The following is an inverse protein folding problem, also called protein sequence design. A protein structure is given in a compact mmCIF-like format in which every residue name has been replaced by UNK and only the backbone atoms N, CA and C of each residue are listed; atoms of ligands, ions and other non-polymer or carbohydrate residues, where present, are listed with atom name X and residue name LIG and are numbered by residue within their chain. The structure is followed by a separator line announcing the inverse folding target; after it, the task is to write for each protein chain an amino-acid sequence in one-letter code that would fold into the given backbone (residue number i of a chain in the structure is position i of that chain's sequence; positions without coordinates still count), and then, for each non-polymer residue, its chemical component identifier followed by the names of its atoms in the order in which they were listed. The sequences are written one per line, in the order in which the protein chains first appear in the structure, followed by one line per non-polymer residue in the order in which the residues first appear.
data_IF_472696956614
#
_entry.id   IF_472696956614
#
_cell.length_a   1.000
_cell.length_b   1.000
_cell.length_c   1.000
_cell.angle_alpha   90.00
_cell.angle_beta   90.00
_cell.angle_gamma   90.00
#
_symmetry.space_group_name_H-M   'P 1'
#
loop_
_entity.id
_entity.type
_entity.pdbx_description
1 polymer ?
#
# COMPACT_ATOMS: atom_id res chain seq x y z
N UNK A 1 30.56 13.00 -9.90
CA UNK A 1 29.57 12.76 -8.71
C UNK A 1 28.28 13.39 -9.20
N UNK A 2 28.03 14.20 -9.59
CA UNK A 2 26.46 14.83 -9.86
C UNK A 2 25.70 14.16 -10.97
N UNK A 3 26.92 13.67 -12.02
CA UNK A 3 25.95 13.18 -12.83
C UNK A 3 25.85 11.62 -13.37
N UNK A 4 26.79 10.84 -12.15
CA UNK A 4 26.45 9.66 -11.41
C UNK A 4 25.10 9.71 -10.69
N UNK A 5 24.63 10.73 -9.63
CA UNK A 5 23.26 10.55 -9.55
C UNK A 5 22.03 11.13 -9.95
N UNK A 6 22.27 11.56 -11.31
CA UNK A 6 21.47 11.98 -11.69
C UNK A 6 21.44 10.74 -13.06
N UNK A 7 22.30 10.04 -13.58
CA UNK A 7 22.07 8.61 -14.22
C UNK A 7 21.07 7.61 -13.15
N UNK A 8 21.34 7.73 -11.87
CA UNK A 8 20.80 6.82 -11.15
C UNK A 8 19.59 6.76 -10.56
N UNK A 9 19.30 8.16 -11.02
CA UNK A 9 18.05 8.86 -10.71
C UNK A 9 16.56 8.44 -11.84
N UNK A 10 17.19 8.63 -12.95
CA UNK A 10 16.51 8.48 -14.23
C UNK A 10 15.69 7.37 -13.99
N UNK A 11 16.29 6.23 -13.90
CA UNK A 11 15.25 4.62 -14.00
C UNK A 11 13.98 5.54 -12.96
N UNK A 12 14.38 5.57 -11.71
CA UNK A 12 13.51 6.16 -10.66
C UNK A 12 12.06 7.37 -11.10
N UNK A 13 12.66 7.66 -12.41
CA UNK A 13 11.70 9.10 -12.90
C UNK A 13 10.78 8.56 -14.03
N UNK A 14 11.36 6.97 -14.92
CA UNK A 14 10.35 6.47 -15.61
C UNK A 14 9.76 4.99 -15.68
N UNK A 15 9.75 5.05 -14.36
CA UNK A 15 9.05 4.36 -13.47
C UNK A 15 7.78 4.94 -13.35
N UNK A 16 6.72 4.21 -13.78
CA UNK A 16 5.02 4.75 -13.05
C UNK A 16 5.30 5.31 -12.01
N UNK A 17 5.51 6.56 -11.36
CA UNK A 17 5.87 6.78 -9.84
C UNK A 17 4.81 6.48 -9.00
N UNK A 18 3.60 6.43 -9.69
CA UNK A 18 2.34 6.96 -9.18
C UNK A 18 0.98 6.34 -8.94
N UNK A 19 1.19 5.36 -7.76
CA UNK A 19 -0.80 4.45 -7.36
C UNK A 19 0.08 3.11 -7.43
N UNK A 20 1.06 2.60 -6.66
CA UNK A 20 1.05 1.39 -5.39
C UNK A 20 1.21 2.09 -4.41
N UNK A 21 0.05 1.31 -3.47
CA UNK A 21 0.16 1.47 -1.97
C UNK A 21 1.68 1.47 -1.58
N UNK A 22 1.57 0.29 -0.40
CA UNK A 22 2.83 -0.61 -0.44
C UNK A 22 3.07 -1.64 -1.62
N UNK A 23 3.31 -1.61 -2.26
CA UNK A 23 3.90 -2.59 -3.00
C UNK A 23 3.39 -3.97 -2.70
N UNK A 24 3.86 -4.88 -3.96
CA UNK A 24 3.38 -6.70 -4.31
C UNK A 24 3.96 -7.41 -3.15
N UNK A 25 4.99 -6.63 -2.91
CA UNK A 25 5.74 -7.81 -1.72
C UNK A 25 5.27 -7.69 -0.35
N UNK A 26 4.82 -6.43 -0.08
CA UNK A 26 4.06 -6.02 1.52
C UNK A 26 2.68 -6.35 1.00
N UNK A 27 2.06 -6.78 0.11
CA UNK A 27 0.78 -7.25 0.34
C UNK A 27 0.93 -8.89 0.38
N UNK A 28 1.39 -9.50 -0.38
CA UNK A 28 1.92 -11.21 -0.61
C UNK A 28 2.37 -11.21 1.16
N UNK A 29 3.19 -10.35 1.54
CA UNK A 29 3.28 -10.31 3.22
C UNK A 29 2.29 -10.91 3.50
N UNK A 30 1.69 -9.58 3.91
CA UNK A 30 0.71 -9.39 5.02
C UNK A 30 -0.65 -10.87 4.57
N UNK A 31 -0.72 -10.95 3.06
CA UNK A 31 -1.65 -12.13 2.68
C UNK A 31 -0.80 -13.63 3.01
N UNK A 32 0.09 -13.42 3.39
CA UNK A 32 1.20 -14.92 3.80
C UNK A 32 0.76 -15.22 5.27
N UNK A 33 0.65 -14.06 5.62
CA UNK A 33 0.44 -13.96 7.06
C UNK A 33 -1.24 -14.76 7.58
N UNK A 34 -2.21 -14.01 6.58
CA UNK A 34 -3.48 -14.22 7.03
C UNK A 34 -3.82 -15.76 6.34
N UNK A 35 -2.62 -16.53 5.28
CA UNK A 35 -2.99 -17.89 4.91
C UNK A 35 -2.38 -19.03 6.40
N UNK A 36 -1.28 -18.27 6.63
CA UNK A 36 -0.25 -18.55 8.30
C UNK A 36 -1.67 -18.94 9.62
N UNK A 37 -2.74 -18.33 9.43
CA UNK A 37 -2.97 -17.82 10.50
C UNK A 37 -5.05 -17.65 10.50
N UNK A 38 -5.39 -18.79 9.59
CA UNK A 38 -6.63 -19.56 9.07
C UNK A 38 -7.06 -19.78 10.24
N UNK A 39 -6.99 -20.36 11.18
CA UNK A 39 -7.87 -20.84 12.54
C UNK A 39 -7.94 -19.31 12.78
N UNK A 40 -7.72 -18.43 13.13
CA UNK A 40 -8.44 -17.51 13.80
C UNK A 40 -9.54 -16.55 12.52
N UNK A 41 -9.74 -17.20 11.70
CA UNK A 41 -11.20 -16.52 10.65
C UNK A 41 -12.28 -17.66 10.53
N UNK A 42 -13.48 -17.12 10.51
CA UNK A 42 -14.50 -17.72 10.32
C UNK A 42 -14.19 -19.16 9.34
N UNK A 43 -14.66 -20.57 10.15
CA UNK A 43 -14.87 -21.79 9.66
C UNK A 43 -15.13 -21.65 8.47
N UNK A 44 -16.26 -21.04 7.37
CA UNK A 44 -16.36 -21.16 5.89
C UNK A 44 -15.16 -20.57 5.39
N UNK A 45 -14.30 -19.33 5.92
CA UNK A 45 -13.26 -18.73 4.92
C UNK A 45 -11.96 -19.37 5.51
N UNK A 46 -11.81 -20.12 6.51
CA UNK A 46 -10.95 -20.97 6.75
C UNK A 46 -10.67 -21.79 5.41
N UNK A 47 -11.89 -22.67 5.24
CA UNK A 47 -12.24 -23.81 4.65
C UNK A 47 -11.66 -23.29 3.44
N UNK A 48 -12.21 -22.42 2.54
CA UNK A 48 -12.11 -21.57 1.24
C UNK A 48 -10.80 -21.03 0.72
N UNK A 49 -10.09 -20.42 1.39
CA UNK A 49 -8.70 -20.36 2.03
C UNK A 49 -7.68 -20.78 1.90
N UNK A 50 -7.72 -21.92 3.00
CA UNK A 50 -6.80 -22.89 2.82
C UNK A 50 -7.51 -23.88 1.82
N UNK A 51 -8.36 -24.36 0.84
CA UNK A 51 -8.97 -24.44 -0.36
C UNK A 51 -8.15 -24.34 -1.66
N UNK A 52 -7.84 -22.51 -1.58
CA UNK A 52 -8.16 -21.69 -2.74
C UNK A 52 -6.41 -20.58 -2.27
N UNK A 53 -5.76 -20.65 -2.03
CA UNK A 53 -4.85 -19.94 -1.12
C UNK A 53 -3.73 -18.94 -2.33
N UNK A 54 -3.14 -19.70 -3.34
CA UNK A 54 -3.24 -18.91 -4.61
C UNK A 54 -4.18 -17.81 -5.34
N UNK A 55 -5.25 -18.16 -5.27
CA UNK A 55 -6.06 -17.28 -5.87
C UNK A 55 -6.37 -15.78 -4.77
N UNK A 56 -6.48 -16.47 -3.43
CA UNK A 56 -6.75 -15.45 -2.29
C UNK A 56 -5.32 -14.47 -2.56
N UNK A 57 -3.81 -14.84 -2.83
CA UNK A 57 -2.40 -13.72 -2.83
C UNK A 57 -2.91 -13.62 -4.20
N UNK A 58 -3.40 -14.04 -4.92
CA UNK A 58 -3.39 -13.30 -6.83
C UNK A 58 -4.24 -12.06 -5.87
N UNK A 59 -5.73 -12.16 -5.69
CA UNK A 59 -6.17 -11.14 -4.96
C UNK A 59 -5.59 -10.33 -4.21
N UNK A 60 -4.99 -10.90 -3.46
CA UNK A 60 -4.44 -9.57 -2.97
C UNK A 60 -3.11 -8.64 -3.50
N UNK A 61 -3.04 -8.77 -4.78
CA UNK A 61 -1.59 -8.10 -5.36
C UNK A 61 -2.57 -7.52 -7.29
N UNK A 62 -3.83 -7.77 -6.95
CA UNK A 62 -4.96 -7.80 -8.13
C UNK A 62 -5.06 -6.29 -8.55
N UNK A 63 -5.60 -5.73 -7.33
CA UNK A 63 -5.76 -4.43 -7.22
C UNK A 63 -4.82 -3.36 -8.26
N UNK A 64 -3.73 -3.63 -8.00
CA UNK A 64 -2.51 -3.26 -8.32
C UNK A 64 -2.01 -3.40 -10.10
N UNK A 65 -2.36 -4.36 -10.62
CA UNK A 65 -2.81 -4.88 -12.26
C UNK A 65 -2.78 -4.19 -13.12
N UNK A 66 -3.93 -3.06 -12.83
CA UNK A 66 -4.39 -1.77 -13.46
C UNK A 66 -3.33 -0.96 -13.35
N UNK A 67 -2.14 -0.55 -14.73
CA UNK A 67 -1.55 0.80 -15.17
C UNK A 67 -2.17 1.57 -15.47
N UNK A 68 -1.00 3.13 -15.40
CA UNK A 68 -1.57 4.30 -16.41
C UNK A 68 -2.53 5.16 -15.42
N UNK A 69 -2.55 5.02 -14.31
CA UNK A 69 -3.83 5.71 -13.44
C UNK A 69 -3.90 7.17 -13.11
N UNK A 70 -2.57 8.02 -13.71
CA UNK A 70 -2.87 9.13 -13.44
C UNK A 70 -3.44 10.50 -14.59
N UNK A 71 -4.22 9.43 -15.77
CA UNK A 71 -4.61 10.19 -16.55
C UNK A 71 -5.92 10.04 -16.38
N UNK A 72 -6.58 9.18 -15.42
CA UNK A 72 -8.44 8.76 -15.28
C UNK A 72 -8.84 9.15 -13.67
N UNK A 73 -9.92 9.32 -13.85
CA UNK A 73 -10.84 9.64 -12.13
C UNK A 73 -10.66 8.17 -11.48
N UNK A 74 -10.33 7.27 -12.55
CA UNK A 74 -10.52 5.58 -12.08
C UNK A 74 -9.72 5.34 -11.04
N UNK A 75 -8.60 5.56 -10.12
CA UNK A 75 -8.08 5.67 -8.91
C UNK A 75 -8.73 5.31 -7.45
N UNK A 76 -9.89 5.93 -7.72
CA UNK A 76 -11.07 6.26 -6.61
C UNK A 76 -11.90 5.25 -6.71
N UNK A 77 -12.22 4.73 -7.61
CA UNK A 77 -12.83 3.07 -8.30
C UNK A 77 -12.18 1.94 -7.84
N UNK A 78 -10.62 1.53 -8.06
CA UNK A 78 -10.11 0.44 -7.80
C UNK A 78 -9.91 0.35 -6.40
N UNK A 79 -9.04 1.54 -5.45
CA UNK A 79 -8.93 0.97 -4.22
C UNK A 79 -9.89 1.89 -3.32
N UNK A 80 -11.11 1.14 -3.27
CA UNK A 80 -12.29 1.59 -2.44
C UNK A 80 -12.77 0.15 -1.96
N UNK A 81 -13.70 0.01 -0.88
CA UNK A 81 -14.25 -0.95 -0.47
C UNK A 81 -15.80 -0.85 -1.48
N UNK A 82 -16.05 -0.30 -1.90
CA UNK A 82 -17.50 -0.38 -3.23
C UNK A 82 -17.10 -1.30 -3.96
N UNK A 83 -16.05 -1.47 -4.36
CA UNK A 83 -14.84 -2.18 -5.50
C UNK A 83 -14.86 -3.20 -5.11
N UNK A 84 -14.04 -3.71 -3.89
CA UNK A 84 -14.03 -4.91 -3.23
C UNK A 84 -14.97 -6.05 -2.96
N UNK A 85 -16.40 -4.99 -2.62
CA UNK A 85 -17.95 -5.37 -2.46
C UNK A 85 -17.77 -6.31 -3.60
N UNK A 86 -18.09 -5.11 -4.95
CA UNK A 86 -18.56 -5.77 -6.05
C UNK A 86 -17.73 -7.10 -6.62
N UNK A 87 -16.20 -6.58 -6.32
CA UNK A 87 -15.78 -8.31 -6.84
C UNK A 87 -16.43 -9.54 -6.45
N UNK A 88 -16.77 -9.57 -5.30
CA UNK A 88 -17.25 -10.44 -4.04
C UNK A 88 -18.28 -10.51 -4.46
N UNK A 89 -19.03 -9.87 -4.63
CA UNK A 89 -20.83 -10.18 -5.31
C UNK A 89 -20.63 -10.82 -6.49
N UNK A 90 -19.79 -10.51 -7.59
CA UNK A 90 -19.87 -11.01 -8.76
C UNK A 90 -18.83 -12.58 -8.81
N UNK A 91 -18.25 -13.14 -7.86
CA UNK A 91 -17.45 -14.04 -7.48
C UNK A 91 -18.67 -15.55 -7.57
N UNK A 92 -18.47 -16.00 -8.84
CA UNK A 92 -19.06 -17.48 -8.86
C UNK A 92 -18.75 -18.43 -8.33
N UNK A 93 -17.50 -18.18 -8.07
CA UNK A 93 -16.74 -19.91 -7.94
C UNK A 93 -15.80 -19.41 -6.59
N UNK A 94 -15.38 -20.84 -5.76
CA UNK A 94 -14.95 -20.51 -4.83
C UNK A 94 -14.05 -20.10 -4.94
N UNK A 95 -12.84 -20.49 -6.03
CA UNK A 95 -11.66 -19.71 -6.41
C UNK A 95 -11.59 -17.93 -6.57
N UNK A 96 -13.22 -17.76 -7.19
CA UNK A 96 -13.19 -16.17 -7.39
C UNK A 96 -13.52 -15.90 -5.70
N UNK A 97 -14.25 -16.47 -5.30
CA UNK A 97 -14.50 -15.62 -4.06
C UNK A 97 -13.01 -15.87 -2.97
N UNK A 98 -12.40 -16.67 -3.09
CA UNK A 98 -10.97 -16.36 -2.55
C UNK A 98 -10.13 -15.22 -3.18
N UNK A 99 -10.02 -14.87 -4.22
CA UNK A 99 -9.89 -13.85 -4.53
C UNK A 99 -9.88 -12.19 -4.50
N UNK A 100 -11.52 -12.55 -4.25
CA UNK A 100 -12.18 -11.38 -3.67
C UNK A 100 -11.85 -11.04 -2.48
N UNK A 101 -11.81 -12.08 -1.63
CA UNK A 101 -10.97 -11.83 0.01
C UNK A 101 -9.77 -10.94 0.08
N UNK A 102 -9.22 -11.83 -1.15
CA UNK A 102 -7.37 -11.33 -1.28
C UNK A 102 -7.60 -9.47 -1.83
N UNK A 103 -8.57 -9.32 -2.53
CA UNK A 103 -8.85 -7.70 -2.57
C UNK A 103 -9.45 -7.42 -1.65
N UNK A 104 -10.18 -7.60 -0.68
CA UNK A 104 -10.37 -6.75 0.70
C UNK A 104 -9.17 -6.88 1.45
N UNK A 105 -8.17 -7.82 1.66
CA UNK A 105 -7.22 -7.82 2.43
C UNK A 105 -6.31 -6.67 2.11
N UNK A 106 -6.20 -6.38 1.01
CA UNK A 106 -5.64 -5.78 0.13
C UNK A 106 -6.24 -4.05 0.43
N UNK A 107 -6.99 -3.80 -0.15
CA UNK A 107 -7.91 -2.42 0.83
C UNK A 107 -7.75 -2.52 2.49
N UNK A 108 -7.43 -3.30 3.27
CA UNK A 108 -7.44 -3.41 4.26
C UNK A 108 -6.26 -2.90 4.50
N UNK A 109 -4.74 -3.20 4.28
CA UNK A 109 -3.77 -3.42 4.27
C UNK A 109 -3.40 -1.38 3.48
N UNK A 110 -4.17 -1.13 2.64
CA UNK A 110 -4.14 0.00 2.18
C UNK A 110 -4.37 1.39 3.12
N UNK A 111 -5.81 0.64 3.99
CA UNK A 111 -6.37 1.86 4.99
C UNK A 111 -5.29 2.45 5.40
N UNK A 112 -4.14 1.46 6.14
CA UNK A 112 -2.83 1.87 7.62
C UNK A 112 -1.71 2.17 6.76
N UNK A 113 -1.53 2.12 5.42
CA UNK A 113 -0.63 2.37 4.40
C UNK A 113 -0.79 3.93 4.39
N UNK A 114 -1.69 4.02 3.70
CA UNK A 114 -2.22 6.04 2.87
C UNK A 114 -3.25 6.61 4.57
N UNK A 115 -3.56 6.09 5.35
CA UNK A 115 -4.06 6.56 6.39
C UNK A 115 -2.98 7.48 7.80
N UNK A 116 -1.79 6.67 7.55
CA UNK A 116 -0.79 6.48 8.86
C UNK A 116 0.93 6.66 8.44
N UNK A 117 1.20 5.27 7.66
CA UNK A 117 2.22 5.33 7.77
C UNK A 117 2.73 6.76 6.39
N UNK A 118 2.12 6.69 5.41
CA UNK A 118 2.90 7.29 4.11
C UNK A 118 2.52 9.14 4.61
N UNK A 119 1.29 9.70 4.81
CA UNK A 119 1.17 10.66 5.73
C UNK A 119 2.03 11.09 6.72
N UNK A 120 1.84 10.69 7.55
CA UNK A 120 3.38 10.76 8.89
C UNK A 120 4.37 10.81 7.87
N UNK A 121 5.18 9.42 7.52
CA UNK A 121 6.11 9.76 6.85
C UNK A 121 6.93 10.98 5.89
N UNK A 122 5.63 11.23 5.55
CA UNK A 122 5.58 12.58 4.47
C UNK A 122 5.93 13.76 5.45
N UNK A 123 5.16 13.78 6.57
CA UNK A 123 5.09 14.95 7.66
C UNK A 123 6.02 15.01 8.26
N UNK A 124 6.94 13.76 8.96
CA UNK A 124 8.30 14.03 9.38
C UNK A 124 9.43 14.17 8.96
N UNK A 125 9.47 14.40 7.31
CA UNK A 125 10.43 14.58 5.91
C UNK A 125 10.37 15.81 5.91
N UNK A 126 9.62 17.00 6.05
CA UNK A 126 9.07 17.90 5.64
C UNK A 126 10.05 18.68 5.07
N UNK A 127 11.49 19.05 5.59
CA UNK A 127 12.72 19.12 5.69
C UNK A 127 13.38 18.88 4.02
N UNK A 128 12.56 17.87 3.50
CA UNK A 128 13.46 17.49 2.72
C UNK A 128 12.87 16.99 1.62
N UNK A 129 13.27 17.93 0.37
CA UNK A 129 12.22 17.79 -0.50
C UNK A 129 11.89 16.36 -1.63
N UNK A 130 13.12 15.91 -1.63
CA UNK A 130 12.63 14.72 -2.44
C UNK A 130 11.86 13.24 -2.19
N UNK A 131 11.50 13.50 -0.60
CA UNK A 131 11.23 11.93 0.48
C UNK A 131 9.85 12.35 0.17
N UNK A 132 8.84 12.06 -0.79
CA UNK A 132 7.23 11.84 -1.51
C UNK A 132 6.85 10.73 -1.05
N UNK A 133 5.34 10.42 -1.84
CA UNK A 133 4.69 9.56 -1.21
C UNK A 133 5.36 7.85 -1.38
N UNK A 134 5.75 8.05 -2.87
CA UNK A 134 6.48 7.14 -3.46
C UNK A 134 7.78 6.08 -2.85
N UNK A 135 8.72 7.65 -2.76
CA UNK A 135 9.69 7.28 -1.82
C UNK A 135 9.99 6.13 -0.77
N UNK A 136 8.45 6.23 0.32
CA UNK A 136 8.17 5.83 1.33
C UNK A 136 7.99 4.28 1.25
N UNK A 137 7.06 4.23 0.09
CA UNK A 137 6.39 2.56 -0.64
C UNK A 137 7.65 1.92 -0.78
N UNK A 138 8.08 2.61 -1.61
CA UNK A 138 9.64 1.84 -1.71
C UNK A 138 10.78 1.49 -1.15
N UNK A 139 10.62 2.37 -0.14
CA UNK A 139 11.43 1.98 1.14
C UNK A 139 11.28 0.85 2.05
N UNK A 140 10.19 0.71 2.30
CA UNK A 140 9.34 0.06 2.50
C UNK A 140 8.76 -1.63 2.26
N UNK A 141 8.83 -1.22 1.31
CA UNK A 141 9.12 -2.79 -0.13
C UNK A 141 10.45 -3.30 -0.01
N UNK A 142 11.59 -2.68 0.27
CA UNK A 142 12.83 -2.89 0.18
C UNK A 142 12.70 -3.98 1.06
N UNK A 143 12.35 -3.31 2.23
CA UNK A 143 12.41 -4.24 3.63
C UNK A 143 11.78 -5.80 3.49
N UNK A 144 11.31 -6.21 2.41
CA UNK A 144 10.43 -7.30 2.28
C UNK A 144 11.17 -8.65 2.05
N UNK A 145 10.91 -9.56 3.09
CA UNK A 145 11.77 -11.05 2.59
C UNK A 145 11.74 -11.19 1.16
N UNK A 146 12.86 -12.08 0.90
CA UNK A 146 13.46 -12.20 -0.33
C UNK A 146 12.35 -13.31 -0.56
N UNK A 147 12.20 -14.58 0.07
CA UNK A 147 11.10 -15.51 0.43
C UNK A 147 9.54 -15.14 -0.48
N UNK A 148 9.24 -13.72 -0.49
CA UNK A 148 8.05 -13.30 -1.01
C UNK A 148 8.15 -13.08 -2.22
N UNK A 149 9.29 -12.80 -2.48
CA UNK A 149 9.55 -12.68 -4.17
C UNK A 149 9.41 -13.87 -4.95
N UNK A 150 9.85 -15.06 -4.06
CA UNK A 150 9.82 -16.36 -4.97
C UNK A 150 8.41 -16.47 -4.92
N UNK A 151 7.53 -16.24 -3.80
CA UNK A 151 6.22 -16.22 -4.42
C UNK A 151 5.55 -15.89 -5.13
N UNK A 152 5.72 -14.17 -5.07
CA UNK A 152 5.75 -13.35 -6.04
C UNK A 152 5.66 -14.10 -7.60
N UNK A 153 6.96 -13.92 -8.29
CA UNK A 153 7.11 -15.18 -8.95
C UNK A 153 6.19 -16.33 -9.14
N UNK A 154 5.96 -16.98 -8.66
CA UNK A 154 4.89 -18.51 -8.45
C UNK A 154 3.48 -17.60 -8.90
N UNK A 155 3.13 -16.59 -8.40
CA UNK A 155 1.49 -16.10 -8.72
C UNK A 155 1.98 -16.09 -9.94
N UNK A 156 2.77 -15.26 -10.59
CA UNK A 156 3.40 -14.67 -11.58
C UNK A 156 2.99 -15.60 -13.02
N UNK A 157 3.37 -16.73 -12.54
CA UNK A 157 3.15 -17.51 -13.30
C UNK A 157 1.96 -18.52 -13.53
N UNK A 158 1.55 -18.45 -12.68
CA UNK A 158 0.07 -19.12 -12.69
C UNK A 158 -0.73 -18.78 -13.13
N UNK A 159 -1.74 -19.67 -13.87
CA UNK A 159 -2.68 -19.12 -15.23
C UNK A 159 -4.19 -18.76 -13.66
N UNK A 160 -4.39 -17.65 -13.96
CA UNK A 160 -5.62 -17.03 -13.12
C UNK A 160 -6.70 -16.69 -14.03
N UNK A 161 -7.04 -16.94 -15.38
CA UNK A 161 -7.71 -17.20 -16.35
C UNK A 161 -9.41 -16.73 -16.06
N UNK A 162 -9.94 -17.19 -14.84
CA UNK A 162 -11.06 -17.53 -14.10
C UNK A 162 -10.95 -16.16 -13.55
N UNK A 163 -10.07 -15.64 -12.50
CA UNK A 163 -9.91 -14.51 -11.97
C UNK A 163 -9.83 -13.12 -12.54
N UNK A 164 -9.02 -13.45 -13.84
CA UNK A 164 -9.21 -12.55 -15.16
C UNK A 164 -9.92 -11.85 -15.65
N UNK A 165 -11.31 -12.75 -15.91
CA UNK A 165 -12.71 -12.79 -16.46
C UNK A 165 -13.19 -11.77 -15.40
N UNK A 166 -13.49 -12.39 -14.14
CA UNK A 166 -13.88 -11.45 -12.90
C UNK A 166 -13.62 -10.57 -13.08
N UNK A 167 -12.17 -9.95 -12.70
CA UNK A 167 -11.63 -8.62 -12.38
C UNK A 167 -12.00 -7.88 -14.10
N UNK A 168 -11.94 -8.05 -14.82
CA UNK A 168 -12.13 -7.39 -16.02
C UNK A 168 -13.85 -6.82 -16.47
N UNK A 169 -14.67 -8.13 -15.94
CA UNK A 169 -15.79 -7.37 -16.14
C UNK A 169 -16.43 -6.83 -14.88
N UNK A 170 -15.52 -6.96 -13.74
CA UNK A 170 -16.25 -5.48 -12.72
C UNK A 170 -15.15 -4.20 -12.78
N UNK A 171 -13.97 -4.16 -13.23
CA UNK A 171 -13.01 -3.24 -13.62
C UNK A 171 -13.19 -2.78 -14.98
N UNK A 172 -13.58 -1.49 -15.16
CA UNK A 172 -13.82 -0.71 -16.29
C UNK A 172 -12.73 -0.93 -16.90
N UNK A 173 -12.15 -0.88 -18.38
CA UNK A 173 -11.11 -0.61 -18.58
C UNK A 173 -10.63 0.92 -18.68
N UNK A 174 -9.15 1.05 -18.70
CA UNK A 174 -8.55 2.15 -18.31
C UNK A 174 -7.78 2.36 -19.65
N UNK A 175 -6.90 3.13 -19.81
CA UNK A 175 -5.71 3.51 -21.14
C UNK A 175 -5.80 2.36 -21.64
N UNK A 176 -5.44 1.32 -20.92
CA UNK A 176 -5.06 0.18 -21.12
C UNK A 176 -5.90 -1.24 -20.94
N UNK A 177 -6.45 -1.99 -21.81
CA UNK A 177 -7.02 -3.41 -21.33
C UNK A 177 -6.31 -3.95 -20.09
N UNK A 178 -7.35 -4.56 -19.40
CA UNK A 178 -6.91 -5.62 -18.11
C UNK A 178 -5.91 -6.53 -18.54
N UNK A 179 -5.97 -7.26 -19.63
CA UNK A 179 -4.95 -7.83 -20.32
C UNK A 179 -3.41 -7.99 -20.40
N UNK A 180 -3.41 -6.46 -21.35
CA UNK A 180 -2.11 -5.70 -20.84
C UNK A 180 -1.99 -5.39 -19.78
N UNK A 181 -2.18 -4.45 -19.01
CA UNK A 181 -1.88 -4.41 -17.93
C UNK A 181 -1.38 -5.38 -17.08
N UNK A 182 -2.03 -6.50 -16.91
CA UNK A 182 -1.48 -7.61 -16.42
C UNK A 182 -0.29 -8.16 -16.98
N UNK A 183 -0.11 -8.10 -18.40
CA UNK A 183 1.20 -8.41 -19.08
C UNK A 183 2.35 -7.81 -18.55
N UNK A 184 1.84 -6.26 -18.18
CA UNK A 184 2.95 -5.71 -17.90
C UNK A 184 3.28 -5.78 -16.70
N UNK A 185 2.34 -6.05 -16.24
CA UNK A 185 2.71 -6.28 -14.01
C UNK A 185 3.56 -7.78 -13.93
N UNK A 186 3.08 -8.46 -15.03
CA UNK A 186 3.20 -9.86 -14.82
C UNK A 186 5.19 -10.08 -15.22
N UNK A 187 5.16 -9.26 -16.19
CA UNK A 187 6.92 -9.06 -16.83
C UNK A 187 7.50 -7.80 -15.83
N UNK A 188 7.22 -7.40 -14.71
CA UNK A 188 7.83 -6.72 -13.71
C UNK A 188 8.17 -7.71 -12.60
N UNK A 189 7.38 -8.68 -12.04
CA UNK A 189 7.17 -9.26 -11.19
C UNK A 189 8.59 -10.15 -11.84
N UNK A 190 8.48 -11.11 -12.52
CA UNK A 190 9.66 -11.54 -13.38
C UNK A 190 10.73 -11.03 -13.71
N UNK A 191 11.10 -9.69 -13.42
CA UNK A 191 12.55 -9.64 -13.76
C UNK A 191 12.95 -9.50 -12.34
N UNK A 192 14.58 -10.24 -12.94
CA UNK A 192 15.24 -10.31 -12.18
C UNK A 192 15.84 -8.76 -11.29
N UNK A 193 15.88 -8.18 -12.24
CA UNK A 193 15.81 -6.09 -11.92
C UNK A 193 15.42 -5.78 -10.51
N UNK A 194 14.50 -6.12 -10.20
CA UNK A 194 13.53 -6.21 -9.22
C UNK A 194 14.12 -6.44 -7.89
N UNK A 195 14.92 -7.44 -7.72
CA UNK A 195 15.60 -7.82 -6.73
C UNK A 195 17.46 -6.90 -6.44
N UNK A 196 17.54 -6.37 -7.71
CA UNK A 196 18.92 -5.67 -7.70
C UNK A 196 18.61 -4.19 -7.04
N UNK A 197 16.96 -3.81 -7.56
CA UNK A 197 16.93 -2.53 -7.34
C UNK A 197 16.51 -2.25 -5.49
N UNK A 198 16.26 -3.48 -5.19
CA UNK A 198 15.72 -4.17 -3.86
C UNK A 198 17.08 -3.89 -3.08
N UNK A 199 18.36 -4.44 -3.50
CA UNK A 199 19.69 -4.16 -3.19
C UNK A 199 19.80 -2.94 -3.11
N UNK A 200 19.81 -2.11 -4.11
CA UNK A 200 19.82 -0.68 -3.88
C UNK A 200 19.48 0.05 -3.32
N UNK A 201 18.14 -0.14 -2.81
CA UNK A 201 17.26 0.71 -1.90
C UNK A 201 17.55 0.51 -0.85
N UNK A 202 17.86 -1.04 -0.47
CA UNK A 202 18.49 -0.69 0.77
C UNK A 202 19.30 -0.32 1.22
N UNK A 203 20.02 -0.45 0.19
CA UNK A 203 21.39 0.59 0.54
C UNK A 203 21.58 1.81 0.86
N UNK A 204 20.55 2.53 -0.13
CA UNK A 204 20.16 3.76 -0.05
C UNK A 204 19.55 4.38 1.71
N UNK A 205 18.93 3.58 1.72
CA UNK A 205 17.92 3.22 3.38
C UNK A 205 19.38 3.08 4.29
N UNK A 206 20.17 2.53 4.50
CA UNK A 206 21.46 2.34 5.23
C UNK A 206 21.70 3.99 5.06
N UNK A 207 22.04 4.69 4.46
CA UNK A 207 22.78 5.99 4.02
C UNK A 207 21.95 6.97 4.56
N UNK A 208 20.60 7.10 4.79
CA UNK A 208 19.46 8.07 4.93
C UNK A 208 19.61 8.43 6.12
N UNK A 209 19.49 9.58 6.31
CA UNK A 209 19.33 10.49 7.96
C UNK A 209 17.80 10.27 8.55
N UNK A 210 17.04 9.98 7.75
CA UNK A 210 15.49 9.20 7.98
C UNK A 210 15.03 7.89 8.15
N UNK A 211 15.60 7.58 9.18
CA UNK A 211 15.75 6.18 9.16
C UNK A 211 14.11 5.28 9.62
N UNK A 212 13.63 4.29 8.30
CA UNK A 212 13.04 3.34 9.05
C UNK A 212 12.92 2.63 9.90
N UNK A 213 13.13 2.38 11.09
CA UNK A 213 13.43 1.15 11.94
C UNK A 213 12.63 -0.28 11.94
N UNK A 214 13.61 -0.79 12.49
CA UNK A 214 12.74 -2.43 12.53
C UNK A 214 10.94 -2.35 13.25
N UNK A 215 11.13 -1.02 14.79
CA UNK A 215 9.85 -1.07 15.55
C UNK A 215 8.97 -0.57 14.61
N UNK A 216 9.71 0.75 13.68
CA UNK A 216 8.15 1.74 13.02
C UNK A 216 7.78 0.32 11.85
N UNK A 217 8.56 -0.06 11.48
CA UNK A 217 7.84 -1.15 10.41
C UNK A 217 7.07 -2.41 10.73
N UNK A 218 7.90 -3.04 12.32
CA UNK A 218 7.08 -3.90 12.64
C UNK A 218 5.42 -3.28 13.81
N UNK A 219 5.52 -2.05 14.00
CA UNK A 219 4.27 -1.42 14.06
C UNK A 219 3.22 -1.11 13.00
N UNK A 220 3.68 -0.64 11.45
CA UNK A 220 2.64 -1.23 10.85
C UNK A 220 2.28 -1.80 9.94
N UNK A 221 3.48 -2.76 9.77
CA UNK A 221 2.98 -4.53 9.33
C UNK A 221 1.75 -4.97 10.67
N UNK A 222 1.99 -4.81 11.45
CA UNK A 222 1.12 -5.22 13.10
C UNK A 222 -0.34 -4.69 12.60
N UNK A 223 -0.40 -3.47 12.26
CA UNK A 223 -1.69 -2.88 12.49
C UNK A 223 -2.19 -3.68 10.91
N UNK A 224 -1.22 -3.33 9.73
CA UNK A 224 -2.12 -4.01 9.06
C UNK A 224 -2.57 -5.57 8.21
N UNK A 225 -1.85 -6.27 9.30
CA UNK A 225 -2.57 -7.82 10.08
C UNK A 225 -4.07 -7.50 10.92
N UNK A 226 -3.26 -6.79 11.23
CA UNK A 226 -5.36 -6.50 12.05
C UNK A 226 -5.73 -6.47 11.51
N UNK A 227 -5.67 -4.85 10.68
CA UNK A 227 -6.86 -4.34 9.54
C UNK A 227 -7.61 -6.00 8.35
N UNK A 228 -6.69 -6.53 8.32
CA UNK A 228 -6.39 -7.67 7.34
C UNK A 228 -7.53 -8.48 8.09
N UNK A 229 -6.67 -8.63 9.40
CA UNK A 229 -8.03 -10.39 9.73
C UNK A 229 -9.26 -10.20 10.59
N UNK A 230 -9.40 -8.54 10.98
CA UNK A 230 -10.69 -7.73 11.17
C UNK A 230 -10.76 -7.72 10.23
N UNK A 231 -11.28 -7.20 9.25
CA UNK A 231 -12.26 -6.96 7.70
C UNK A 231 -12.53 -8.61 7.61
N UNK A 232 -11.79 -9.72 7.67
CA UNK A 232 -11.62 -10.90 7.14
C UNK A 232 -12.88 -11.29 7.90
N UNK A 233 -12.64 -11.28 9.55
CA UNK A 233 -14.02 -11.61 10.44
C UNK A 233 -14.74 -10.73 10.54
N UNK A 234 -14.89 -9.52 10.52
CA UNK A 234 -16.41 -8.69 10.62
C UNK A 234 -16.57 -7.95 9.69
N UNK A 235 -15.84 -7.98 8.45
CA UNK A 235 -16.46 -7.31 7.12
C UNK A 235 -16.82 -5.64 7.71
N UNK A 236 -17.94 -5.34 7.38
CA UNK A 236 -18.86 -3.74 7.03
C UNK A 236 -18.62 -3.35 8.77
N UNK A 237 -18.69 -4.37 9.73
CA UNK A 237 -18.53 -4.28 10.96
C UNK A 237 -17.19 -3.90 11.71
N UNK A 238 -15.64 -4.26 10.91
CA UNK A 238 -14.75 -3.96 11.35
C UNK A 238 -14.90 -2.07 11.17
N UNK A 239 -14.17 -1.79 12.55
CA UNK A 239 -13.31 -0.07 12.40
C UNK A 239 -12.49 -0.07 11.11
N UNK A 240 -11.95 -0.95 10.50
CA UNK A 240 -11.34 -0.25 8.68
C UNK A 240 -12.30 -0.29 7.97
N UNK A 241 -13.19 -0.72 8.25
CA UNK A 241 -14.43 -0.55 6.83
C UNK A 241 -14.55 0.94 6.53
N UNK A 242 -14.68 1.48 7.66
CA UNK A 242 -14.89 3.00 7.69
C UNK A 242 -14.31 4.12 6.84
N UNK A 243 -12.84 3.50 7.13
CA UNK A 243 -11.52 4.25 6.80
C UNK A 243 -11.82 4.21 5.26
N UNK A 244 -10.77 5.18 4.70
CA UNK A 244 -10.33 5.36 2.91
C UNK A 244 -9.42 4.21 2.50
N UNK A 245 -9.26 3.05 2.13
CA UNK A 245 -8.16 2.87 1.69
C UNK A 245 -7.20 3.73 0.64
N UNK A 246 -7.84 4.23 -0.11
CA UNK A 246 -7.07 5.12 -0.77
C UNK A 246 -6.55 6.51 0.16
N UNK A 247 -6.66 6.73 1.31
CA UNK A 247 -6.06 7.99 2.42
C UNK A 247 -6.49 9.07 1.79
N UNK A 248 -7.41 9.55 0.91
CA UNK A 248 -7.12 11.13 0.30
C UNK A 248 -7.11 12.21 0.89
N UNK A 249 -7.94 12.03 2.66
CA UNK A 249 -8.25 12.87 3.66
C UNK A 249 -6.66 13.25 4.03
N UNK A 250 -6.28 12.08 4.55
CA UNK A 250 -4.84 12.15 5.46
C UNK A 250 -4.00 12.54 5.00
N UNK A 251 -3.82 12.53 3.43
CA UNK A 251 -2.43 12.71 2.62
C UNK A 251 -3.09 14.01 2.39
N UNK A 252 -4.57 14.21 2.02
CA UNK A 252 -3.94 15.84 1.61
C UNK A 252 -3.53 16.75 3.46
N UNK A 253 -4.19 16.51 4.08
CA UNK A 253 -3.90 16.84 5.57
C UNK A 253 -2.52 17.24 6.21
N UNK A 254 -1.83 15.30 5.39
CA UNK A 254 -0.48 15.71 5.43
C UNK A 254 0.68 16.57 5.01
N UNK A 255 -0.12 16.71 3.15
CA UNK A 255 0.48 17.50 2.36
C UNK A 255 0.26 19.05 2.90
N UNK A 256 -0.73 19.97 3.74
CA UNK A 256 -0.75 20.74 4.25
C UNK A 256 0.20 21.17 5.21
N UNK A 257 0.22 20.19 6.36
CA UNK A 257 1.02 20.26 7.42
C UNK A 257 2.75 20.34 6.83
N UNK A 258 2.75 19.42 6.01
CA UNK A 258 4.39 19.27 5.67
C UNK A 258 4.75 20.56 4.79
N UNK A 259 3.56 20.98 3.95
CA UNK A 259 4.16 22.68 3.75
C UNK A 259 3.79 23.82 4.80
N UNK A 260 3.65 23.85 5.84
CA UNK A 260 3.17 24.46 6.57
C UNK A 260 4.58 24.53 7.58
N UNK A 261 4.80 23.26 8.36
CA UNK A 261 6.43 23.13 8.91
C UNK A 261 7.65 23.19 7.86
N UNK A 262 7.47 23.08 6.37
CA UNK A 262 8.37 23.40 5.68
C UNK A 262 8.53 25.01 5.50
N UNK A 263 7.53 25.99 5.36
CA UNK A 263 7.76 27.60 5.31
C UNK A 263 8.24 27.70 7.01
N UNK A 264 7.99 27.03 7.41
CA UNK A 264 8.30 27.73 9.14
C UNK A 264 9.79 27.15 9.38
N UNK A 265 10.40 26.53 9.18
CA UNK A 265 11.64 25.71 9.11
C UNK A 265 12.30 26.64 8.13
N UNK A 266 12.22 27.05 7.18
CA UNK A 266 12.61 27.79 5.85
C UNK A 266 12.96 29.11 6.71
N UNK A 267 12.08 29.86 7.26
CA UNK A 267 12.07 30.97 7.78
C UNK A 267 12.57 31.12 9.26
N UNK A 268 13.59 30.16 10.03
CA UNK A 268 14.46 30.12 11.28
C UNK A 268 13.35 29.80 12.13
N UNK A 269 11.98 30.03 12.20
CA UNK A 269 10.90 30.52 12.94
C UNK A 269 10.73 28.92 13.79
N UNK A 270 11.30 27.41 13.08
CA UNK A 270 10.63 26.34 13.34
C UNK A 270 11.90 25.28 14.01
N UNK A 271 12.37 25.99 15.39
CA UNK A 271 13.73 24.71 15.83
C UNK A 271 13.54 23.35 15.74
N UNK A 272 14.77 22.92 15.80
CA UNK A 272 14.55 20.92 16.12
C UNK A 272 13.60 20.99 16.77
N UNK A 273 14.23 20.93 17.88
CA UNK A 273 13.43 20.07 19.00
C UNK A 273 11.79 20.41 18.85
N UNK A 274 11.25 21.75 18.63
CA UNK A 274 10.01 21.67 18.59
C UNK A 274 9.11 21.43 17.25
N UNK A 275 10.12 20.85 15.96
CA UNK A 275 9.66 20.16 15.21
C UNK A 275 9.43 18.85 16.08
N UNK A 276 10.38 17.86 16.16
CA UNK A 276 10.56 17.40 16.66
C UNK A 276 9.05 16.44 17.98
N UNK A 277 8.95 17.61 18.93
CA UNK A 277 8.01 17.91 19.61
C UNK A 277 6.48 18.23 18.68
N UNK A 278 6.62 18.54 17.81
CA UNK A 278 5.25 18.72 16.84
C UNK A 278 4.49 16.93 16.25
N UNK A 279 5.97 16.69 15.76
CA UNK A 279 5.95 15.32 15.06
C UNK A 279 5.76 14.31 16.13
N UNK A 280 6.22 14.03 17.26
CA UNK A 280 5.73 13.24 18.13
C UNK A 280 4.28 13.61 18.54
N UNK A 281 3.89 14.24 18.81
CA UNK A 281 2.15 15.12 18.66
C UNK A 281 1.28 14.08 17.31
N UNK A 282 1.91 14.60 15.86
CA UNK A 282 0.98 14.22 15.01
C UNK A 282 1.16 12.63 14.38
N UNK A 283 2.03 11.76 15.14
CA UNK A 283 2.18 10.35 14.98
C UNK A 283 0.99 9.55 15.42
N UNK A 284 0.74 9.48 16.33
CA UNK A 284 -0.59 8.97 17.13
C UNK A 284 -1.78 9.46 16.83
N UNK A 285 -1.95 10.48 16.11
CA UNK A 285 -3.05 11.24 15.95
C UNK A 285 -3.18 10.99 14.12
N UNK A 286 -2.60 10.48 13.40
CA UNK A 286 -2.51 10.31 11.98
C UNK A 286 -2.54 8.37 12.32
N UNK A 287 -2.26 7.67 13.54
CA UNK A 287 -2.12 6.18 13.46
C UNK A 287 -4.08 6.29 14.17
N UNK A 288 -4.18 7.50 15.48
CA UNK A 288 -6.08 7.07 15.80
C UNK A 288 -6.92 7.33 13.94
N UNK A 289 -6.20 7.88 13.33
CA UNK A 289 -6.90 8.66 12.12
C UNK A 289 -7.09 7.49 10.96
N UNK A 290 -6.48 6.25 11.29
CA UNK A 290 -6.84 4.89 10.47
C UNK A 290 -8.38 4.73 10.54
N UNK A 291 -8.93 4.98 11.63
CA UNK A 291 -10.48 3.80 12.08
C UNK A 291 -11.21 5.56 12.42
N UNK A 292 -10.65 6.36 12.76
CA UNK A 292 -11.55 7.61 12.91
C UNK A 292 -10.99 9.02 12.53
N UNK A 293 -11.47 8.78 10.42
CA UNK A 293 -10.55 9.84 9.68
C UNK A 293 -11.02 11.13 10.16
N UNK A 294 -12.47 11.49 10.05
CA UNK A 294 -12.64 12.66 10.89
C UNK A 294 -11.94 13.66 12.13
N UNK A 295 -11.44 12.52 12.99
CA UNK A 295 -10.27 13.92 13.67
C UNK A 295 -9.14 14.20 13.23
N UNK A 296 -8.97 13.59 11.74
CA UNK A 296 -7.93 14.55 11.00
C UNK A 296 -8.40 15.72 10.68
N UNK A 297 -9.58 15.89 10.63
CA UNK A 297 -9.69 17.45 10.21
C UNK A 297 -9.59 18.12 11.52
N UNK A 298 -9.20 17.85 12.44
CA UNK A 298 -9.08 18.56 13.90
C UNK A 298 -7.42 19.03 13.53
N UNK A 299 -6.50 18.07 12.97
CA UNK A 299 -5.07 18.57 12.52
C UNK A 299 -4.94 19.69 11.87
N UNK A 300 -6.12 19.77 11.11
CA UNK A 300 -6.01 21.27 10.27
C UNK A 300 -6.06 22.53 11.01
N UNK A 301 -6.86 22.42 12.13
CA UNK A 301 -7.11 23.77 13.08
C UNK A 301 -5.81 23.98 13.95
N UNK A 302 -5.16 23.28 14.32
CA UNK A 302 -4.04 23.18 15.06
C UNK A 302 -2.82 23.52 15.02
N UNK A 303 -2.51 23.44 13.71
CA UNK A 303 -0.90 23.43 12.79
C UNK A 303 -1.30 24.32 11.95
#
# INVERSE_FOLDING_TARGET
MVYLVALLCIPLILLPAESWAWGVGVHLQLGSHVLENLSALPTALQNLLGAFPHNYLYGCISADITLGKKFTHYLKHCHGWRMGRKILDAAATDAQKACAYGYLSHLAADTVAHSYFVPFKMVRTFNTVLLKHTYWELRFEAGVPPETWALARTIARKSFEANDALMRNVLSDTIFSFSTNKRLFNSLLLLNRLQQWQKMLRSLSETSKWSLDEEDRDEYLGLARTAAMDILNHMEKSPYWQSDPTGERALNAAHMIRKNLNLLWLDGKLPEAEANAILAELKPRFRQGITQPDQLLELLSEV
#
